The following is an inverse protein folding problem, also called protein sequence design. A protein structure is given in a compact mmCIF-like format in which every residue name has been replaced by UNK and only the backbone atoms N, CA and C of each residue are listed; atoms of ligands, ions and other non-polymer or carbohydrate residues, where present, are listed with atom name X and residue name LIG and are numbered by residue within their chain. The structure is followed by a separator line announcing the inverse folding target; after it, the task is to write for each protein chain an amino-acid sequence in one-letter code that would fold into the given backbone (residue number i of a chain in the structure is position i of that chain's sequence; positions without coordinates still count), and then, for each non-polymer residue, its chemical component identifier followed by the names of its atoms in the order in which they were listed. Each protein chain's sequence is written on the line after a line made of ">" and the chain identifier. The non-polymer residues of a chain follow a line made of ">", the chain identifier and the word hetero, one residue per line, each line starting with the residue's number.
data_IF_560773685416
#
_entry.id   IF_560773685416
#
_cell.length_a   1.000
_cell.length_b   1.000
_cell.length_c   1.000
_cell.angle_alpha   90.00
_cell.angle_beta   90.00
_cell.angle_gamma   90.00
#
_symmetry.space_group_name_H-M   'P 1'
#
loop_
_entity.id
_entity.type
_entity.pdbx_description
1 polymer ?
#
# COMPACT_ATOMS: atom_id res chain seq x y z
N UNK A 1 -0.13 5.82 -14.12
CA UNK A 1 0.71 5.59 -13.07
C UNK A 1 0.79 4.08 -12.99
N UNK A 2 2.37 3.89 -12.45
CA UNK A 2 2.59 2.46 -13.01
C UNK A 2 2.41 1.38 -11.28
N UNK A 3 2.28 2.50 -10.69
CA UNK A 3 2.28 1.57 -8.80
C UNK A 3 0.60 1.72 -8.39
N UNK A 4 -0.21 2.20 -9.30
CA UNK A 4 -1.52 1.61 -8.55
C UNK A 4 -2.04 1.55 -10.13
N UNK A 5 -3.31 0.82 -9.90
CA UNK A 5 -4.43 0.96 -11.24
C UNK A 5 -5.27 0.25 -10.51
N UNK A 6 -6.49 1.10 -11.43
CA UNK A 6 -7.73 1.24 -11.31
C UNK A 6 -8.20 -0.17 -12.05
N UNK A 7 -9.19 -1.29 -11.46
CA UNK A 7 -9.51 -2.25 -12.14
C UNK A 7 -11.39 -2.05 -11.79
N UNK A 8 -11.93 -1.20 -11.15
CA UNK A 8 -13.05 -1.18 -11.21
C UNK A 8 -13.29 0.40 -11.06
N UNK A 9 -14.81 0.56 -10.36
CA UNK A 9 -15.13 2.05 -9.84
C UNK A 9 -14.27 1.53 -8.08
N UNK A 10 -14.29 0.57 -7.65
CA UNK A 10 -13.62 0.76 -6.23
C UNK A 10 -12.67 -0.34 -6.37
N UNK A 11 -12.06 -0.28 -6.95
CA UNK A 11 -11.19 -1.37 -6.97
C UNK A 11 -10.11 -1.10 -7.29
N UNK A 12 -9.00 -1.59 -6.52
CA UNK A 12 -7.64 -0.84 -7.04
C UNK A 12 -6.43 -2.00 -6.55
N UNK A 13 -5.32 -1.82 -7.58
CA UNK A 13 -4.15 -2.75 -7.40
C UNK A 13 -3.15 -1.78 -7.23
N UNK A 14 -2.21 -1.88 -5.63
CA UNK A 14 -1.16 -0.76 -5.24
C UNK A 14 0.18 -2.08 -5.75
N UNK A 15 0.82 -1.87 -6.36
CA UNK A 15 2.29 -2.53 -6.18
C UNK A 15 3.17 -1.64 -4.98
N UNK A 16 3.68 -2.24 -4.24
CA UNK A 16 4.52 -1.98 -2.79
C UNK A 16 5.64 -1.97 -2.86
N UNK A 17 6.72 -1.55 -2.45
CA UNK A 17 8.14 -2.08 -1.90
C UNK A 17 8.87 -1.65 -0.82
N UNK A 18 8.77 -3.00 0.48
CA UNK A 18 9.04 -2.58 1.34
C UNK A 18 10.30 -2.41 2.19
N UNK A 19 10.46 -1.53 2.72
CA UNK A 19 11.63 -1.55 3.27
C UNK A 19 11.42 -1.88 4.90
N UNK A 20 11.87 -2.99 5.14
CA UNK A 20 12.19 -3.74 6.67
C UNK A 20 12.95 -3.00 7.86
N UNK A 21 12.80 -3.08 8.57
CA UNK A 21 13.91 -2.46 9.83
C UNK A 21 14.28 -1.14 9.76
N UNK A 22 13.09 -0.64 9.57
CA UNK A 22 13.28 1.26 9.40
C UNK A 22 13.36 2.08 10.73
N UNK A 23 13.92 3.13 11.17
CA UNK A 23 13.51 3.87 12.15
C UNK A 23 12.80 4.32 12.33
N UNK A 24 11.65 4.28 11.32
CA UNK A 24 10.42 5.10 10.95
C UNK A 24 9.66 4.54 10.16
N UNK A 25 8.52 4.77 10.62
CA UNK A 25 7.55 4.04 9.38
C UNK A 25 7.26 4.94 8.45
N UNK A 26 7.17 4.96 7.33
CA UNK A 26 7.24 5.94 6.36
C UNK A 26 6.49 5.20 4.97
N UNK A 27 5.84 6.27 4.18
CA UNK A 27 5.21 6.28 3.03
C UNK A 27 6.09 7.32 1.75
N UNK A 28 6.72 7.01 1.16
CA UNK A 28 7.91 7.62 0.79
C UNK A 28 6.85 7.95 -0.87
N UNK A 29 6.89 9.29 -1.05
CA UNK A 29 6.04 10.06 -2.38
C UNK A 29 6.36 9.51 -3.40
N UNK A 30 5.97 8.49 -4.48
CA UNK A 30 6.62 8.23 -5.53
C UNK A 30 6.77 9.05 -6.86
N UNK A 31 7.52 8.89 -7.41
CA UNK A 31 8.10 9.68 -8.26
C UNK A 31 6.90 9.71 -10.22
N UNK A 32 7.41 10.09 -10.58
CA UNK A 32 6.58 10.06 -11.78
C UNK A 32 7.73 8.62 -12.84
N UNK A 33 6.98 7.70 -13.09
CA UNK A 33 7.64 6.91 -13.83
C UNK A 33 8.20 5.74 -12.66
N UNK A 34 7.98 5.62 -11.55
CA UNK A 34 8.20 4.38 -10.66
C UNK A 34 7.17 3.74 -10.71
N UNK A 35 7.56 2.29 -10.44
CA UNK A 35 6.65 1.43 -10.57
C UNK A 35 6.16 0.54 -9.29
N UNK A 36 7.04 1.39 -8.13
CA UNK A 36 6.63 0.91 -6.54
C UNK A 36 6.45 2.22 -5.72
N UNK A 37 5.84 2.02 -4.79
CA UNK A 37 5.17 3.10 -3.90
C UNK A 37 6.22 1.96 -2.72
N UNK A 38 7.03 2.88 -2.15
CA UNK A 38 7.74 2.43 -1.49
C UNK A 38 7.49 2.86 0.02
N UNK A 39 7.28 1.94 1.08
CA UNK A 39 6.95 1.87 2.20
C UNK A 39 8.21 1.83 3.31
N UNK A 40 8.34 2.17 3.95
CA UNK A 40 9.47 1.84 5.21
C UNK A 40 8.65 1.63 6.49
N UNK A 41 9.06 0.22 6.73
CA UNK A 41 7.95 -0.28 7.78
C UNK A 41 9.50 -0.42 9.47
N UNK A 42 8.71 -0.47 10.45
CA UNK A 42 10.01 -0.71 11.73
C UNK A 42 10.11 -1.89 11.71
N UNK A 43 9.19 -2.90 11.07
CA UNK A 43 8.98 -4.38 11.76
C UNK A 43 10.54 -5.56 11.10
N UNK A 44 10.63 -6.33 11.31
CA UNK A 44 11.67 -6.73 10.69
C UNK A 44 10.65 -8.23 9.72
N UNK A 45 11.74 -8.49 8.89
CA UNK A 45 11.16 -9.23 7.92
C UNK A 45 10.82 -10.56 7.91
N UNK A 46 10.18 -11.01 9.94
CA UNK A 46 10.14 -12.83 10.18
C UNK A 46 8.90 -12.61 10.64
N UNK A 47 7.86 -13.91 10.12
CA UNK A 47 6.66 -14.73 10.99
C UNK A 47 5.84 -13.03 10.76
N UNK A 48 5.36 -13.15 9.12
CA UNK A 48 4.49 -12.44 8.91
C UNK A 48 4.84 -10.67 9.47
N UNK A 49 5.49 -10.27 10.24
CA UNK A 49 5.69 -8.76 11.34
C UNK A 49 4.78 -8.05 9.82
N UNK A 50 5.66 -7.61 9.06
CA UNK A 50 5.93 -6.69 8.23
C UNK A 50 4.55 -6.40 7.69
N UNK A 51 3.91 -7.98 6.77
CA UNK A 51 2.50 -7.73 6.34
C UNK A 51 1.53 -7.47 7.38
N UNK A 52 1.55 -7.79 8.53
CA UNK A 52 0.31 -7.12 9.92
C UNK A 52 0.98 -5.24 9.62
N UNK A 53 2.55 -4.93 9.82
CA UNK A 53 2.38 -3.44 10.36
C UNK A 53 1.93 -2.52 9.35
N UNK A 54 2.23 -3.50 7.77
CA UNK A 54 1.74 -2.70 6.34
C UNK A 54 0.18 -2.56 6.25
N UNK A 55 -0.54 -3.53 6.34
CA UNK A 55 -1.60 -4.03 6.77
C UNK A 55 -2.91 -2.31 7.48
N UNK A 56 -1.64 -2.41 8.92
CA UNK A 56 -2.57 -1.79 9.73
C UNK A 56 -2.15 -0.05 9.50
N UNK A 57 -1.31 0.28 8.49
CA UNK A 57 -0.80 1.06 8.27
C UNK A 57 -1.73 1.68 6.92
N UNK A 58 -2.26 0.89 6.01
CA UNK A 58 -2.61 1.08 5.07
C UNK A 58 -4.09 1.69 5.65
N UNK A 59 -4.67 0.55 6.38
CA UNK A 59 -5.65 1.02 6.94
C UNK A 59 -6.23 2.12 7.55
N UNK A 60 -5.28 2.51 8.70
CA UNK A 60 -4.92 4.32 9.09
C UNK A 60 -4.94 5.14 8.28
N UNK A 61 -4.42 4.75 7.13
CA UNK A 61 -4.27 6.03 6.17
C UNK A 61 -5.59 6.41 5.05
N UNK A 62 -6.15 5.04 4.89
CA UNK A 62 -7.36 5.21 3.77
C UNK A 62 -8.42 5.13 4.95
N UNK A 63 -8.29 5.18 6.28
CA UNK A 63 -9.59 5.01 6.76
C UNK A 63 -10.88 4.43 6.44
N UNK A 64 -11.93 5.06 6.82
CA UNK A 64 -13.26 5.16 5.95
C UNK A 64 -13.82 4.64 5.13
N UNK A 65 -12.35 5.35 3.35
CA UNK A 65 -12.96 5.18 2.25
C UNK A 65 -12.40 3.45 1.62
N UNK A 66 -11.93 2.29 3.03
CA UNK A 66 -11.69 1.22 2.59
C UNK A 66 -12.81 -0.16 3.24
N UNK A 67 -13.30 -0.29 1.86
CA UNK A 67 -13.68 -1.79 2.76
C UNK A 67 -13.20 -2.87 3.19
N UNK A 68 -11.82 -3.21 2.30
CA UNK A 68 -10.90 -4.27 2.32
C UNK A 68 -9.34 -4.33 1.74
N UNK A 69 -9.01 -4.90 2.35
CA UNK A 69 -6.86 -4.44 2.36
C UNK A 69 -6.81 -6.19 1.88
N UNK A 70 -6.07 -6.52 1.00
CA UNK A 70 -5.91 -7.72 0.78
C UNK A 70 -4.27 -7.92 -0.21
N UNK A 71 -3.44 -8.75 0.40
CA UNK A 71 -2.16 -8.95 -0.26
C UNK A 71 -2.16 -10.07 -0.94
N UNK A 72 -2.29 -9.75 -1.92
CA UNK A 72 -2.57 -11.14 -3.51
C UNK A 72 -1.35 -11.58 -3.65
N UNK A 73 -0.28 -10.82 -3.64
CA UNK A 73 1.09 -11.45 -4.24
C UNK A 73 2.45 -11.36 -3.48
N UNK A 74 3.31 -11.76 -2.86
CA UNK A 74 4.08 -11.17 -2.53
C UNK A 74 4.35 -10.82 -1.04
N UNK A 75 4.11 -11.93 -0.51
CA UNK A 75 3.60 -12.15 1.07
C UNK A 75 4.96 -12.57 2.07
N UNK A 76 5.86 -12.80 1.18
CA UNK A 76 7.85 -13.69 1.69
C UNK A 76 8.34 -12.27 0.85
N UNK A 77 8.25 -11.25 -0.08
CA UNK A 77 8.73 -10.41 -0.70
C UNK A 77 8.71 -9.32 -0.63
N UNK A 78 9.80 -8.55 -0.68
CA UNK A 78 10.00 -6.94 -0.38
C UNK A 78 9.05 -6.30 -1.55
N UNK A 79 8.53 -7.06 -2.61
CA UNK A 79 7.77 -6.07 -3.73
C UNK A 79 6.56 -7.24 -3.14
N UNK A 80 5.36 -5.96 -2.90
CA UNK A 80 4.11 -7.23 -2.47
C UNK A 80 3.19 -6.19 -3.71
N UNK A 81 1.76 -6.93 -3.85
CA UNK A 81 0.76 -6.69 -4.56
C UNK A 81 -0.62 -6.34 -3.40
N UNK A 82 -1.03 -5.63 -3.42
CA UNK A 82 -2.22 -4.99 -2.55
C UNK A 82 -3.26 -4.49 -3.29
N UNK A 83 -4.63 -5.39 -3.21
CA UNK A 83 -5.83 -4.91 -3.85
C UNK A 83 -6.49 -4.93 -2.54
N UNK A 84 -7.24 -3.27 -2.74
CA UNK A 84 -7.71 -2.42 -2.19
C UNK A 84 -9.07 -2.64 -3.15
N UNK A 85 -10.32 -2.42 -1.57
CA UNK A 85 -11.78 -2.40 -2.31
C UNK A 85 -12.35 -1.01 -1.76
N UNK A 86 -12.57 0.30 -1.98
CA UNK A 86 -13.29 1.45 -1.81
C UNK A 86 -14.75 0.91 -1.11
N UNK A 87 -15.02 2.08 -0.48
CA UNK A 87 -16.75 2.09 -0.15
C UNK A 87 -17.48 2.72 -1.30
N UNK A 88 -17.01 3.61 -1.67
CA UNK A 88 -17.12 4.79 -2.55
C UNK A 88 -16.55 4.40 -3.83
N UNK A 89 -16.75 5.04 -5.14
CA UNK A 89 -16.20 5.09 -6.01
C UNK A 89 -15.34 6.47 -5.98
N UNK A 90 -13.44 6.18 -6.16
CA UNK A 90 -12.54 7.21 -5.97
C UNK A 90 -12.00 7.23 -6.82
N UNK A 91 -11.09 7.97 -7.28
CA UNK A 91 -9.74 8.23 -8.60
C UNK A 91 -8.55 7.61 -7.93
N UNK A 92 -7.63 7.25 -8.91
CA UNK A 92 -5.78 7.03 -8.20
C UNK A 92 -5.39 7.75 -7.13
N UNK A 93 -5.60 9.25 -8.13
CA UNK A 93 -5.19 10.20 -7.74
C UNK A 93 -5.25 10.13 -5.87
N UNK A 94 -6.96 10.05 -5.38
CA UNK A 94 -7.20 10.61 -4.03
C UNK A 94 -6.02 9.30 -3.32
N UNK A 95 -6.21 7.80 -3.59
CA UNK A 95 -6.08 6.79 -3.06
C UNK A 95 -4.00 7.27 -2.51
N UNK A 96 -3.34 7.44 -3.62
CA UNK A 96 -1.90 8.15 -3.46
C UNK A 96 -1.78 9.36 -2.36
N UNK A 97 -3.16 9.99 -2.93
CA UNK A 97 -2.91 11.81 -1.54
C UNK A 97 -2.57 10.66 -0.68
N UNK A 98 -3.62 10.22 -0.23
CA UNK A 98 -4.01 9.82 0.99
C UNK A 98 -2.75 9.00 2.05
N UNK A 99 -2.33 8.24 0.69
CA UNK A 99 -0.64 7.28 1.50
C UNK A 99 -0.05 8.51 1.85
N UNK A 100 0.02 9.18 1.01
CA UNK A 100 1.33 10.01 1.36
C UNK A 100 0.85 11.37 2.44
N UNK A 101 -0.18 11.88 2.03
CA UNK A 101 -0.13 12.74 3.88
C UNK A 101 -0.22 11.95 5.41
#
# INVERSE_FOLDING_TARGET
>A
MHYIKKISDNEFILNLFIKPNSKNQQVLKPMLGDEYITIALCSIPIKNKANVELLKLLKKKLRHKIDQILIISGHKNQAKVVKLTTSESIIEEDIVKLLID
#
